data_IF_197302284104
#
_entry.id   IF_197302284104
#
_cell.length_a   1.000
_cell.length_b   1.000
_cell.length_c   1.000
_cell.angle_alpha   90.00
_cell.angle_beta   90.00
_cell.angle_gamma   90.00
#
_symmetry.space_group_name_H-M   'P 1'
#
loop_
_entity.id
_entity.type
_entity.pdbx_description
1 polymer ?
#
# COMPACT_ATOMS: atom_id res chain seq x y z
N UNK A 1 -16.17 0.43 -7.39
CA UNK A 1 -14.81 -0.12 -7.65
C UNK A 1 -14.02 0.60 -6.99
N UNK A 2 -13.44 -0.99 -6.26
CA UNK A 2 -12.65 -0.83 -5.25
C UNK A 2 -10.92 0.14 -5.71
N UNK A 3 -10.43 0.67 -4.69
CA UNK A 3 -9.06 1.46 -5.04
C UNK A 3 -7.77 0.95 -4.63
N UNK A 4 -7.10 0.75 -5.38
CA UNK A 4 -5.81 0.35 -5.19
C UNK A 4 -4.87 1.53 -4.30
N UNK A 5 -4.16 1.65 -2.84
CA UNK A 5 -3.86 2.39 -2.61
C UNK A 5 -2.54 2.40 -2.30
N UNK A 6 -1.71 1.66 -2.57
CA UNK A 6 0.19 1.12 -2.40
C UNK A 6 1.14 2.58 -2.07
N UNK A 7 1.79 1.86 -1.07
CA UNK A 7 2.86 2.70 0.02
C UNK A 7 3.74 2.90 -1.36
N UNK A 8 4.90 2.11 -0.84
CA UNK A 8 5.96 2.26 -2.02
C UNK A 8 6.01 0.79 -2.45
N UNK A 9 6.26 1.09 -4.29
CA UNK A 9 6.44 -0.07 -4.89
C UNK A 9 7.74 -0.33 -5.76
N UNK A 10 8.72 -1.29 -5.36
CA UNK A 10 9.66 -1.45 -6.33
C UNK A 10 9.19 -1.40 -7.99
N UNK A 11 10.19 -0.37 -8.54
CA UNK A 11 9.62 -0.20 -9.95
C UNK A 11 11.23 0.14 -10.53
N UNK A 12 11.29 -0.10 -11.80
CA UNK A 12 12.65 0.24 -12.45
C UNK A 12 12.92 1.68 -12.44
N UNK A 13 11.99 2.54 -11.93
CA UNK A 13 11.80 4.23 -12.01
C UNK A 13 12.44 4.98 -10.79
N UNK A 14 12.58 4.26 -9.67
CA UNK A 14 12.66 4.71 -8.49
C UNK A 14 14.12 4.98 -8.36
N UNK A 15 15.06 5.98 -8.32
CA UNK A 15 16.13 6.82 -8.17
C UNK A 15 16.10 7.02 -6.92
N UNK A 16 16.80 5.88 -6.12
CA UNK A 16 16.13 5.55 -4.08
C UNK A 16 17.13 6.57 -3.21
N UNK A 17 18.07 7.55 -3.89
CA UNK A 17 19.08 8.12 -2.79
C UNK A 17 17.90 9.55 -2.19
N UNK A 18 17.41 10.04 -2.56
CA UNK A 18 16.20 10.62 -1.80
C UNK A 18 15.24 10.02 -0.42
N UNK A 19 15.37 8.84 -1.05
CA UNK A 19 13.96 8.45 -0.15
C UNK A 19 14.15 6.94 0.66
N UNK A 20 15.65 6.40 0.31
CA UNK A 20 16.24 5.42 1.22
C UNK A 20 15.56 5.54 2.82
N UNK A 21 15.39 6.17 3.72
CA UNK A 21 15.25 6.72 4.83
C UNK A 21 13.89 6.63 5.25
N UNK A 22 13.07 6.90 4.09
CA UNK A 22 12.02 6.29 4.51
C UNK A 22 11.72 5.29 3.50
N UNK A 23 12.08 4.45 3.38
CA UNK A 23 11.98 2.83 2.64
C UNK A 23 12.71 2.09 3.25
N UNK A 24 13.41 2.71 4.25
CA UNK A 24 14.11 1.65 5.56
C UNK A 24 12.70 1.48 6.69
N UNK A 25 12.08 2.99 6.64
CA UNK A 25 10.96 3.11 7.67
C UNK A 25 9.65 1.88 7.58
N UNK A 26 9.29 2.50 6.07
CA UNK A 26 8.29 1.57 5.51
C UNK A 26 8.31 0.53 5.17
N UNK A 27 9.08 0.37 4.12
CA UNK A 27 9.12 -1.01 3.89
C UNK A 27 8.84 -0.98 2.22
N UNK A 28 9.60 -1.51 1.33
CA UNK A 28 9.05 -1.60 -0.33
C UNK A 28 8.23 -2.87 -0.33
N UNK A 29 6.96 -2.90 -1.08
CA UNK A 29 6.19 -3.88 -1.57
C UNK A 29 6.61 -4.02 -2.70
N UNK A 30 7.21 -5.43 -3.17
CA UNK A 30 7.19 -5.89 -4.80
C UNK A 30 6.48 -6.19 -4.98
N UNK A 31 6.13 -5.98 -6.68
CA UNK A 31 5.59 -5.98 -7.64
C UNK A 31 4.59 -7.31 -7.89
N UNK A 32 5.33 -8.17 -7.26
CA UNK A 32 4.74 -9.45 -7.37
C UNK A 32 2.84 -9.54 -6.34
N UNK A 33 3.54 -9.32 -5.13
CA UNK A 33 2.53 -8.79 -4.08
C UNK A 33 1.54 -8.24 -4.79
N UNK A 34 1.41 -6.90 -5.00
CA UNK A 34 0.96 -6.15 -5.32
C UNK A 34 0.23 -6.39 -6.90
N UNK A 35 0.22 -7.26 -7.56
CA UNK A 35 -0.36 -8.09 -8.76
C UNK A 35 -1.47 -9.38 -8.16
N UNK A 36 -0.83 -9.75 -6.67
CA UNK A 36 -1.65 -10.50 -6.28
C UNK A 36 -2.89 -9.88 -5.58
N UNK A 37 -2.31 -8.98 -4.60
CA UNK A 37 -3.72 -8.16 -3.97
C UNK A 37 -4.34 -7.60 -5.41
N UNK A 38 -4.15 -7.45 -6.54
CA UNK A 38 -5.49 -6.57 -7.45
C UNK A 38 -5.93 -7.71 -7.87
N UNK A 39 -5.53 -8.86 -7.80
CA UNK A 39 -6.01 -10.38 -8.43
C UNK A 39 -7.55 -10.67 -7.63
N UNK A 40 -7.22 -10.50 -5.88
CA UNK A 40 -7.80 -10.60 -4.57
C UNK A 40 -9.50 -9.23 -4.81
N UNK A 41 -8.40 -8.41 -5.26
CA UNK A 41 -9.72 -7.10 -4.73
C UNK A 41 -10.59 -7.12 -6.28
N UNK A 42 -10.43 -7.90 -7.40
CA UNK A 42 -11.22 -8.02 -8.57
C UNK A 42 -12.10 -9.25 -8.36
N UNK A 43 -11.61 -10.60 -7.75
CA UNK A 43 -12.84 -10.94 -7.28
C UNK A 43 -13.37 -11.27 -6.07
N UNK A 44 -13.28 -10.31 -5.27
CA UNK A 44 -14.37 -10.09 -4.02
C UNK A 44 -14.67 -8.73 -4.21
N UNK A 45 -16.32 -8.55 -4.95
CA UNK A 45 -16.74 -7.43 -5.03
C UNK A 45 -17.57 -6.98 -3.93
N UNK A 46 -17.49 -7.81 -2.82
CA UNK A 46 -17.79 -7.28 -1.66
C UNK A 46 -17.50 -5.81 -1.02
N UNK A 47 -15.94 -5.57 -1.33
CA UNK A 47 -15.33 -4.49 -0.44
C UNK A 47 -15.46 -3.20 -1.80
N UNK A 48 -16.44 -3.40 -2.52
CA UNK A 48 -16.50 -2.22 -3.76
C UNK A 48 -16.61 -0.85 -3.39
N UNK A 49 -16.21 0.18 -3.63
CA UNK A 49 -16.45 1.46 -2.88
C UNK A 49 -15.31 1.62 -1.91
N UNK A 50 -14.14 0.83 -1.12
CA UNK A 50 -13.29 1.14 -0.37
C UNK A 50 -12.56 1.10 -1.27
N UNK A 51 -10.80 1.36 0.06
CA UNK A 51 -9.39 1.93 -0.40
C UNK A 51 -9.09 0.62 0.21
N UNK A 52 -8.15 -0.60 -0.72
CA UNK A 52 -7.26 -1.39 0.13
C UNK A 52 -6.09 -0.41 0.05
N UNK A 53 -5.50 -0.41 1.59
CA UNK A 53 -4.05 -0.28 2.08
C UNK A 53 -3.44 -1.44 1.78
N UNK A 54 -2.38 -1.20 0.89
CA UNK A 54 -1.52 -2.74 0.87
C UNK A 54 -0.04 -1.61 1.35
N UNK A 55 0.76 -2.18 2.39
CA UNK A 55 1.56 -1.83 2.82
C UNK A 55 2.71 -3.29 3.03
N UNK A 56 4.23 -3.47 3.19
CA UNK A 56 5.01 -4.38 3.18
C UNK A 56 4.67 -5.60 4.81
N UNK A 57 3.60 -5.05 5.72
CA UNK A 57 3.49 -5.85 6.62
C UNK A 57 2.29 -6.13 6.88
N UNK A 58 1.24 -5.23 6.13
CA UNK A 58 -0.17 -5.40 6.22
C UNK A 58 -1.22 -5.33 5.19
N UNK A 59 -2.23 -5.72 5.02
CA UNK A 59 -3.33 -5.00 3.60
C UNK A 59 -4.50 -5.32 4.33
N UNK A 60 -4.95 -4.05 4.42
CA UNK A 60 -6.23 -3.65 4.92
C UNK A 60 -7.39 -2.56 4.00
N UNK A 61 -8.79 -2.75 4.27
CA UNK A 61 -9.57 -1.85 3.58
C UNK A 61 -9.93 -1.16 4.58
N UNK A 62 -9.94 0.35 4.06
CA UNK A 62 -10.73 1.51 4.30
C UNK A 62 -12.38 1.98 3.66
N UNK A 63 -13.10 2.89 4.24
CA UNK A 63 -14.20 3.39 3.50
C UNK A 63 -13.87 5.04 2.98
N UNK A 64 -12.75 5.47 3.58
CA UNK A 64 -11.61 6.90 2.98
C UNK A 64 -10.32 5.95 2.38
N UNK A 65 -9.90 7.41 1.72
CA UNK A 65 -8.84 7.49 0.80
C UNK A 65 -7.51 7.87 2.61
N UNK A 66 -6.91 7.39 2.56
CA UNK A 66 -6.03 7.56 4.29
C UNK A 66 -5.48 8.83 3.32
N UNK A 67 -5.14 9.56 4.23
CA UNK A 67 -4.32 10.84 4.29
C UNK A 67 -3.17 10.41 4.51
N UNK A 68 -2.10 10.95 3.55
CA UNK A 68 -1.02 10.56 4.12
C UNK A 68 -0.22 10.12 5.19
N UNK A 69 -0.80 11.32 6.38
CA UNK A 69 -0.61 11.47 7.54
C UNK A 69 -1.11 10.20 8.40
N UNK A 70 -1.99 9.90 7.80
CA UNK A 70 -2.99 8.64 9.08
C UNK A 70 -1.81 7.34 8.56
N UNK A 71 -1.52 7.10 7.38
CA UNK A 71 -0.54 5.57 7.28
C UNK A 71 0.52 5.95 7.97
N UNK A 72 1.29 6.93 8.24
CA UNK A 72 2.39 7.04 9.25
C UNK A 72 2.43 6.90 10.85
N UNK A 73 1.62 7.67 11.32
CA UNK A 73 0.81 7.42 12.98
C UNK A 73 0.48 5.80 13.08
N UNK A 74 0.12 5.16 12.38
CA UNK A 74 0.41 3.39 12.91
C UNK A 74 1.56 2.57 12.71
N UNK A 75 2.32 3.14 12.07
CA UNK A 75 3.89 2.36 11.96
C UNK A 75 4.89 2.96 13.22
N UNK A 76 4.37 3.66 14.00
CA UNK A 76 5.29 4.01 15.52
C UNK A 76 4.43 3.39 16.96
N UNK A 77 3.25 2.80 16.35
CA UNK A 77 2.72 1.93 17.43
C UNK A 77 2.62 0.26 17.44
N UNK A 78 3.94 -0.14 17.05
CA UNK A 78 4.22 -2.08 17.30
C UNK A 78 5.27 -2.20 17.39
#
# INVERSE_FOLDING_TARGET
MAVLCPTFVETTMIDVDNIKDYIEKIGIIKKEKLAEVVLEMVKDETNNGKCMVVTPQLNYYKDDFPKVEDVFLSAEQS
#
